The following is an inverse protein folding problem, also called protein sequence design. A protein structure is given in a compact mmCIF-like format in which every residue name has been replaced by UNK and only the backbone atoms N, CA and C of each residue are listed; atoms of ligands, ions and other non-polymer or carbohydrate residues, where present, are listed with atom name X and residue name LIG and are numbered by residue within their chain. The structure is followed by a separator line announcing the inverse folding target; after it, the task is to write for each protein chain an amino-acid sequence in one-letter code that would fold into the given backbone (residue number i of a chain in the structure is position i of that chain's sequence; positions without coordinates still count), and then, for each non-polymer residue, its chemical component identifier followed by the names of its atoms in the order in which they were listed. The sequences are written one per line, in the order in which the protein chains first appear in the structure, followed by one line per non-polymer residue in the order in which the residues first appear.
data_IF_947017935916
#
_entry.id   IF_947017935916
#
_cell.length_a   1.000
_cell.length_b   1.000
_cell.length_c   1.000
_cell.angle_alpha   90.00
_cell.angle_beta   90.00
_cell.angle_gamma   90.00
#
_symmetry.space_group_name_H-M   'P 1'
#
loop_
_entity.id
_entity.type
_entity.pdbx_description
1 polymer ?
#
# COMPACT_ATOMS: atom_id res chain seq x y z
N UNK A 1 -22.63 0.09 27.72
CA UNK A 1 -22.17 1.28 26.93
C UNK A 1 -20.94 1.68 26.28
N UNK A 2 -19.79 0.58 26.72
CA UNK A 2 -19.10 0.32 25.98
C UNK A 2 -18.63 -0.05 24.78
N UNK A 3 -19.61 -1.38 24.46
CA UNK A 3 -19.65 -1.81 23.13
C UNK A 3 -20.30 -0.81 21.70
N UNK A 4 -21.56 0.14 22.67
CA UNK A 4 -22.10 1.05 21.43
C UNK A 4 -20.65 2.07 20.93
N UNK A 5 -19.69 2.87 22.33
CA UNK A 5 -19.18 3.21 21.85
C UNK A 5 -17.75 3.11 20.81
N UNK A 6 -17.62 1.38 21.24
CA UNK A 6 -16.47 0.79 20.40
C UNK A 6 -16.80 0.73 18.96
N UNK A 7 -18.40 0.60 18.47
CA UNK A 7 -19.06 0.20 17.43
C UNK A 7 -19.12 1.61 16.62
N UNK A 8 -19.19 2.72 17.05
CA UNK A 8 -19.71 4.01 16.97
C UNK A 8 -17.89 4.52 16.44
N UNK A 9 -17.00 4.14 16.85
CA UNK A 9 -15.70 4.87 16.98
C UNK A 9 -14.67 3.66 15.83
N UNK A 10 -15.67 2.97 15.74
CA UNK A 10 -15.69 2.01 14.57
C UNK A 10 -15.49 1.87 12.89
N UNK A 11 -16.78 2.45 12.87
CA UNK A 11 -17.99 3.39 12.07
C UNK A 11 -17.33 4.45 11.43
N UNK A 12 -16.52 5.60 12.65
CA UNK A 12 -16.13 6.48 12.24
C UNK A 12 -15.27 6.79 11.41
N UNK A 13 -14.10 5.94 12.19
CA UNK A 13 -12.67 5.45 11.77
C UNK A 13 -12.68 5.05 9.82
N UNK A 14 -13.73 4.11 9.61
CA UNK A 14 -14.13 3.78 8.49
C UNK A 14 -14.46 4.53 7.40
N UNK A 15 -15.56 5.83 7.96
CA UNK A 15 -16.17 7.15 6.89
C UNK A 15 -14.86 7.71 6.73
N UNK A 16 -13.77 7.91 8.20
CA UNK A 16 -12.68 8.75 7.74
C UNK A 16 -11.37 8.23 6.44
N UNK A 17 -11.69 6.62 6.61
CA UNK A 17 -10.88 5.83 5.98
C UNK A 17 -11.32 5.88 4.68
N UNK A 18 -12.49 5.88 3.89
CA UNK A 18 -13.35 5.75 2.82
C UNK A 18 -13.29 7.24 2.11
N UNK A 19 -13.42 8.43 2.97
CA UNK A 19 -13.20 9.89 3.07
C UNK A 19 -11.41 10.36 1.89
N UNK A 20 -10.36 9.82 2.87
CA UNK A 20 -9.40 9.52 2.93
C UNK A 20 -8.99 8.84 1.49
N UNK A 21 -9.53 7.62 1.39
CA UNK A 21 -9.90 7.07 -0.60
C UNK A 21 -10.28 7.62 -1.33
N UNK A 22 -11.23 8.22 -0.67
CA UNK A 22 -11.82 8.97 -2.06
C UNK A 22 -10.82 10.23 -2.87
N UNK A 23 -10.45 11.29 -1.52
CA UNK A 23 -9.09 11.52 -2.46
C UNK A 23 -8.53 11.15 -2.97
N UNK A 24 -8.09 10.14 -3.35
CA UNK A 24 -7.63 9.78 -4.67
C UNK A 24 -7.81 10.00 -5.65
N UNK A 25 -9.11 10.59 -6.01
CA UNK A 25 -9.69 11.09 -7.28
C UNK A 25 -9.20 12.50 -7.81
N UNK A 26 -8.44 13.07 -6.52
CA UNK A 26 -8.38 14.56 -6.57
C UNK A 26 -7.10 14.31 -8.06
N UNK A 27 -6.27 12.98 -8.04
CA UNK A 27 -5.25 13.16 -8.89
C UNK A 27 -5.35 12.93 -9.76
N UNK A 28 -6.54 12.80 -10.85
CA UNK A 28 -6.80 12.53 -12.42
C UNK A 28 -7.42 13.93 -12.35
N UNK A 29 -7.13 15.03 -11.78
CA UNK A 29 -7.62 16.74 -11.78
C UNK A 29 -9.35 17.11 -11.89
N UNK A 30 -9.86 15.97 -12.54
CA UNK A 30 -11.19 16.38 -13.03
C UNK A 30 -12.06 16.25 -11.61
N UNK A 31 -13.09 17.18 -11.25
CA UNK A 31 -13.70 17.34 -9.65
C UNK A 31 -14.50 15.83 -9.52
N UNK A 32 -15.41 15.80 -10.26
CA UNK A 32 -16.41 14.48 -10.34
C UNK A 32 -15.37 12.83 -9.91
N UNK A 33 -14.43 12.77 -9.65
CA UNK A 33 -13.55 11.53 -9.79
C UNK A 33 -13.38 10.76 -8.86
N UNK A 34 -13.56 11.92 -7.59
CA UNK A 34 -13.72 12.04 -6.24
C UNK A 34 -14.73 11.17 -5.67
N UNK A 35 -16.17 11.39 -6.14
CA UNK A 35 -16.98 10.71 -5.96
C UNK A 35 -16.94 9.60 -6.75
N UNK A 36 -16.49 8.98 -7.82
CA UNK A 36 -16.41 8.13 -8.62
C UNK A 36 -15.60 6.80 -7.76
N UNK A 37 -14.60 7.16 -7.43
CA UNK A 37 -13.52 6.65 -6.06
C UNK A 37 -14.29 6.11 -4.80
N UNK A 38 -14.82 7.29 -4.02
CA UNK A 38 -15.56 7.37 -2.92
C UNK A 38 -16.62 6.16 -3.48
N UNK A 39 -17.28 6.18 -4.65
CA UNK A 39 -17.84 4.90 -4.69
C UNK A 39 -18.02 3.53 -4.94
N UNK A 40 -16.91 3.36 -5.33
CA UNK A 40 -15.89 1.99 -5.92
C UNK A 40 -15.32 1.79 -4.99
N UNK A 41 -14.83 2.62 -4.03
CA UNK A 41 -14.36 2.15 -2.63
C UNK A 41 -15.82 1.40 -1.69
N UNK A 42 -16.65 1.84 -1.17
CA UNK A 42 -17.69 1.56 -0.56
C UNK A 42 -17.82 0.24 -1.24
N UNK A 43 -18.49 0.51 -2.66
CA UNK A 43 -18.09 -1.01 -3.25
C UNK A 43 -17.71 -2.04 -2.88
N UNK A 44 -16.37 -1.57 -3.18
CA UNK A 44 -14.81 -2.94 -2.64
C UNK A 44 -15.21 -3.00 -1.25
N UNK A 45 -15.34 -2.69 -0.45
CA UNK A 45 -15.42 -2.60 0.81
C UNK A 45 -16.69 -3.55 1.36
N UNK A 46 -17.99 -2.94 0.48
CA UNK A 46 -19.07 -4.19 0.95
C UNK A 46 -18.70 -5.65 0.07
N UNK A 47 -18.40 -5.67 -0.58
CA UNK A 47 -17.87 -6.87 -1.30
C UNK A 47 -17.08 -8.09 -0.37
N UNK A 48 -15.61 -7.41 0.35
CA UNK A 48 -15.01 -7.58 1.25
C UNK A 48 -15.76 -7.79 2.68
N UNK A 49 -16.61 -7.10 2.95
CA UNK A 49 -17.06 -7.19 4.10
C UNK A 49 -18.15 -8.65 3.68
N UNK A 50 -19.09 -8.60 2.60
CA UNK A 50 -20.16 -9.74 2.61
C UNK A 50 -18.94 -11.03 2.45
N UNK A 51 -17.99 -11.45 1.21
CA UNK A 51 -16.98 -12.26 1.33
C UNK A 51 -16.15 -12.61 2.94
N UNK A 52 -16.36 -11.74 3.73
CA UNK A 52 -15.39 -12.10 5.09
C UNK A 52 -16.69 -12.63 6.15
N UNK A 53 -17.58 -12.12 6.20
CA UNK A 53 -18.99 -12.83 6.52
C UNK A 53 -19.40 -13.65 6.03
N UNK A 54 -19.52 -14.03 4.80
CA UNK A 54 -19.80 -15.48 4.52
C UNK A 54 -18.51 -16.74 4.36
N UNK A 55 -17.43 -16.13 4.67
CA UNK A 55 -16.19 -16.85 4.35
C UNK A 55 -15.53 -17.25 6.21
N UNK A 56 -15.90 -16.99 6.81
CA UNK A 56 -15.84 -17.47 8.24
C UNK A 56 -16.25 -19.32 8.31
N UNK A 57 -17.06 -19.56 7.49
CA UNK A 57 -17.54 -21.02 7.58
C UNK A 57 -16.43 -21.87 6.90
N UNK A 58 -15.79 -21.71 6.03
CA UNK A 58 -14.67 -22.34 4.90
C UNK A 58 -13.72 -22.30 4.59
N UNK A 59 -12.78 -21.51 5.75
CA UNK A 59 -11.63 -21.11 6.09
C UNK A 59 -10.78 -22.20 6.99
N UNK A 60 -12.16 -23.24 7.59
CA UNK A 60 -11.47 -24.19 8.62
C UNK A 60 -11.57 -25.98 7.61
N UNK A 61 -11.54 -25.50 6.37
CA UNK A 61 -11.66 -26.74 5.71
C UNK A 61 -10.76 -26.89 4.54
N UNK A 62 -9.60 -26.08 4.39
CA UNK A 62 -8.76 -25.64 2.97
C UNK A 62 -7.32 -26.44 3.46
N UNK A 63 -7.19 -27.72 2.88
CA UNK A 63 -5.68 -28.45 2.72
C UNK A 63 -4.79 -27.61 2.97
N UNK A 64 -4.06 -27.62 3.81
CA UNK A 64 -2.66 -27.16 4.03
C UNK A 64 -1.76 -26.61 2.76
N UNK A 65 -2.16 -25.00 2.49
CA UNK A 65 -1.46 -24.87 1.16
C UNK A 65 -0.16 -25.06 1.58
N UNK A 66 0.44 -25.87 -0.30
CA UNK A 66 1.81 -25.94 -0.01
C UNK A 66 2.64 -25.34 0.20
N UNK A 67 3.77 -25.41 0.80
CA UNK A 67 5.25 -24.61 1.30
C UNK A 67 5.74 -23.91 0.36
N UNK A 68 5.28 -24.87 -0.96
CA UNK A 68 6.44 -24.20 -1.96
C UNK A 68 5.37 -23.56 -2.87
N UNK A 69 4.05 -23.74 -2.65
CA UNK A 69 3.37 -22.86 -3.54
C UNK A 69 3.16 -21.46 -3.06
N UNK A 70 3.24 -20.96 -1.43
CA UNK A 70 3.62 -19.72 -0.82
C UNK A 70 5.00 -19.22 -0.76
N UNK A 71 6.02 -20.20 -1.16
CA UNK A 71 7.18 -19.37 -1.33
C UNK A 71 7.37 -19.13 -2.89
N UNK A 72 6.90 -19.54 -3.84
CA UNK A 72 7.38 -18.93 -5.66
C UNK A 72 6.40 -17.97 -5.06
N UNK A 73 4.89 -18.27 -4.80
CA UNK A 73 3.90 -16.69 -5.08
C UNK A 73 4.77 -15.90 -3.89
N UNK A 74 5.27 -15.55 -3.02
CA UNK A 74 5.78 -14.86 -2.56
C UNK A 74 6.92 -13.81 -3.31
N UNK A 75 7.83 -14.99 -3.59
CA UNK A 75 9.31 -14.39 -4.27
C UNK A 75 8.78 -13.77 -5.76
N UNK A 76 7.86 -13.99 -6.44
CA UNK A 76 6.65 -13.31 -7.41
C UNK A 76 6.71 -12.28 -7.23
N UNK A 77 6.13 -11.96 -6.21
CA UNK A 77 5.17 -10.57 -5.57
C UNK A 77 6.35 -9.55 -5.15
N UNK A 78 7.45 -10.21 -4.37
CA UNK A 78 8.81 -9.47 -4.08
C UNK A 78 9.43 -8.71 -5.80
N UNK A 79 9.43 -9.69 -6.54
CA UNK A 79 10.10 -9.57 -7.78
C UNK A 79 9.26 -8.11 -8.40
N UNK A 80 7.93 -8.53 -8.46
CA UNK A 80 6.86 -7.31 -9.06
C UNK A 80 6.80 -6.46 -8.35
N UNK A 81 7.10 -6.46 -6.79
CA UNK A 81 7.70 -5.11 -6.24
C UNK A 81 8.43 -4.36 -6.60
N UNK A 82 9.66 -4.50 -6.96
CA UNK A 82 10.60 -3.98 -7.18
C UNK A 82 10.75 -3.73 -9.22
N UNK A 83 9.88 -4.23 -9.77
CA UNK A 83 10.04 -4.11 -11.85
C UNK A 83 8.75 -3.08 -11.38
N UNK A 84 7.60 -2.88 -10.88
CA UNK A 84 6.67 -2.10 -10.95
C UNK A 84 7.16 -0.82 -11.57
N UNK A 85 7.83 -0.25 -10.29
CA UNK A 85 8.22 1.20 -10.38
C UNK A 85 9.02 1.19 -11.30
N UNK A 86 9.79 0.46 -11.92
CA UNK A 86 11.27 0.63 -12.86
C UNK A 86 9.99 1.01 -14.65
N UNK A 87 8.98 -0.41 -14.81
CA UNK A 87 8.22 -0.38 -15.75
C UNK A 87 7.27 1.33 -16.03
N UNK A 88 7.12 1.55 -14.91
CA UNK A 88 6.05 2.75 -14.85
C UNK A 88 7.17 4.32 -15.29
N UNK A 89 8.52 3.74 -14.57
CA UNK A 89 9.42 5.07 -14.96
C UNK A 89 9.63 4.84 -16.76
N UNK A 90 9.79 3.64 -17.33
CA UNK A 90 10.44 3.08 -18.50
C UNK A 90 9.22 3.41 -20.00
N UNK A 91 7.74 3.29 -19.32
CA UNK A 91 7.11 3.14 -20.25
C UNK A 91 5.75 3.74 -20.55
N UNK A 92 5.72 5.24 -19.38
CA UNK A 92 4.54 5.72 -18.95
C UNK A 92 3.55 6.85 -19.63
N UNK A 93 2.54 7.21 -20.15
CA UNK A 93 2.22 8.23 -20.22
C UNK A 93 1.14 8.75 -19.02
N UNK A 94 1.72 7.53 -18.03
CA UNK A 94 1.32 8.02 -16.63
C UNK A 94 2.23 8.33 -15.16
N UNK A 95 3.34 8.83 -15.67
CA UNK A 95 4.65 9.78 -14.91
C UNK A 95 5.26 10.04 -16.52
N UNK A 96 4.96 11.74 -16.50
CA UNK A 96 6.17 12.09 -17.76
C UNK A 96 7.10 12.56 -17.09
N UNK A 97 7.76 11.61 -16.60
CA UNK A 97 9.45 11.70 -16.91
C UNK A 97 9.83 11.38 -18.19
N UNK A 98 10.09 13.41 -18.58
CA UNK A 98 10.57 13.45 -19.62
C UNK A 98 11.33 12.98 -20.83
N UNK A 99 11.55 13.29 -22.20
CA UNK A 99 11.75 12.01 -23.11
C UNK A 99 12.78 11.57 -22.88
N UNK A 100 13.86 11.75 -21.92
CA UNK A 100 15.40 10.97 -21.84
C UNK A 100 15.11 10.28 -20.54
N UNK A 101 15.07 8.68 -20.41
CA UNK A 101 15.12 7.95 -19.55
C UNK A 101 16.63 7.79 -19.02
N UNK A 102 17.16 8.15 -18.46
CA UNK A 102 18.85 8.30 -17.94
C UNK A 102 19.09 6.93 -17.16
N UNK A 103 20.03 5.84 -17.07
CA UNK A 103 20.91 5.36 -16.34
C UNK A 103 20.79 5.33 -15.26
N UNK A 104 20.88 7.12 -14.82
CA UNK A 104 21.10 7.14 -13.28
C UNK A 104 19.33 7.61 -12.69
N UNK A 105 18.24 7.69 -13.46
CA UNK A 105 17.07 7.75 -13.21
C UNK A 105 16.27 6.09 -12.45
N UNK A 106 17.02 4.94 -13.42
CA UNK A 106 16.74 4.03 -13.10
C UNK A 106 17.53 3.02 -11.66
N UNK A 107 18.68 4.02 -11.41
CA UNK A 107 19.02 3.74 -10.25
C UNK A 107 18.61 4.42 -9.22
N UNK A 108 18.45 5.50 -8.93
CA UNK A 108 17.37 6.17 -8.24
C UNK A 108 16.04 5.53 -7.66
N UNK A 109 15.95 5.50 -8.86
CA UNK A 109 14.22 4.52 -8.57
C UNK A 109 14.36 3.15 -7.91
N UNK A 110 15.35 2.22 -8.48
CA UNK A 110 15.68 0.99 -7.48
C UNK A 110 15.74 1.73 -6.15
N UNK A 111 16.80 2.34 -5.47
CA UNK A 111 17.11 2.37 -4.46
C UNK A 111 16.24 2.93 -3.43
N UNK A 112 15.38 3.73 -4.45
CA UNK A 112 14.37 4.21 -3.33
C UNK A 112 13.14 3.87 -2.85
N UNK A 113 13.11 2.27 -4.03
CA UNK A 113 11.77 1.21 -4.06
C UNK A 113 12.60 0.50 -2.91
N UNK A 114 14.06 0.07 -2.92
CA UNK A 114 14.35 -0.72 -1.97
C UNK A 114 13.88 0.17 -0.86
N UNK A 115 14.36 1.18 -0.35
CA UNK A 115 14.36 1.82 1.27
C UNK A 115 12.96 1.66 1.00
N UNK A 116 12.13 2.87 0.43
CA UNK A 116 10.67 2.24 0.82
C UNK A 116 10.25 0.62 1.33
N UNK A 117 10.18 -0.24 0.55
CA UNK A 117 9.81 -1.37 0.95
C UNK A 117 10.67 -1.97 2.07
N UNK A 118 11.96 -1.62 2.49
CA UNK A 118 12.88 -1.52 4.06
C UNK A 118 11.97 -0.88 4.90
N UNK A 119 11.83 0.14 5.10
CA UNK A 119 11.14 1.09 6.16
C UNK A 119 9.86 0.30 6.14
N UNK A 120 9.11 0.22 5.33
CA UNK A 120 7.55 -0.69 5.57
C UNK A 120 7.89 -2.00 6.15
N UNK A 121 8.56 -2.66 6.03
CA UNK A 121 8.71 -3.80 6.65
C UNK A 121 9.58 -3.91 7.87
N UNK A 122 10.26 -2.86 8.23
CA UNK A 122 10.73 -2.59 9.66
C UNK A 122 9.83 -1.84 10.19
N UNK A 123 9.13 -1.03 9.76
CA UNK A 123 7.56 -0.59 10.87
C UNK A 123 6.93 -1.69 11.05
N UNK A 124 6.31 -2.75 10.04
CA UNK A 124 5.62 -3.68 10.50
C UNK A 124 6.43 -4.88 11.61
N UNK A 125 7.48 -5.07 11.39
CA UNK A 125 8.38 -5.54 12.40
C UNK A 125 8.33 -5.18 13.75
N UNK A 126 8.75 -3.72 13.86
CA UNK A 126 8.13 -3.46 15.08
C UNK A 126 6.93 -3.25 15.87
N UNK A 127 5.98 -3.02 14.85
CA UNK A 127 4.50 -2.55 15.65
C UNK A 127 4.35 -4.70 15.55
N UNK A 128 4.83 -5.57 14.99
CA UNK A 128 4.09 -6.98 15.28
C UNK A 128 5.44 -7.72 16.31
N UNK A 129 6.44 -7.64 16.11
CA UNK A 129 7.41 -8.47 16.79
C UNK A 129 8.33 -7.80 17.87
N UNK A 130 8.51 -6.95 17.98
CA UNK A 130 8.86 -6.21 19.05
C UNK A 130 7.40 -5.35 19.97
N UNK A 131 6.73 -5.69 20.24
CA UNK A 131 5.16 -5.28 20.17
C UNK A 131 4.48 -5.17 21.78
N UNK A 132 5.60 -5.64 22.52
CA UNK A 132 5.56 -5.55 24.17
C UNK A 132 5.55 -4.24 24.64
N UNK A 133 6.43 -2.88 24.17
CA UNK A 133 7.05 -2.01 24.43
C UNK A 133 5.44 -0.84 23.47
N UNK A 134 4.87 -0.04 24.56
CA UNK A 134 4.39 0.76 23.76
C UNK A 134 5.07 2.01 22.55
N UNK A 135 6.98 1.98 22.82
CA UNK A 135 7.67 2.53 22.61
C UNK A 135 8.11 2.16 21.28
N UNK A 136 8.01 1.07 20.92
CA UNK A 136 8.46 0.47 19.53
C UNK A 136 6.82 0.52 18.36
N UNK A 137 6.15 0.23 19.06
CA UNK A 137 4.47 0.44 18.50
C UNK A 137 5.07 1.72 18.22
N UNK A 138 5.13 2.84 18.75
CA UNK A 138 5.31 4.32 18.38
C UNK A 138 6.16 4.53 17.40
N UNK A 139 7.11 4.38 17.28
CA UNK A 139 7.95 4.47 16.39
C UNK A 139 7.93 3.85 15.52
N UNK A 140 7.42 2.34 15.62
CA UNK A 140 6.86 1.85 13.99
C UNK A 140 5.93 2.57 13.15
N UNK A 141 4.91 3.12 13.59
CA UNK A 141 3.79 4.46 13.36
C UNK A 141 4.84 5.00 12.61
N UNK A 142 5.84 5.58 13.42
CA UNK A 142 6.47 7.07 12.82
C UNK A 142 7.10 6.63 11.63
N UNK A 143 7.90 6.08 11.65
CA UNK A 143 8.32 5.03 10.43
C UNK A 143 7.47 4.95 9.34
N UNK A 144 6.54 4.76 9.63
CA UNK A 144 5.06 4.47 8.30
C UNK A 144 4.57 6.22 7.69
N UNK A 145 4.78 6.93 8.78
CA UNK A 145 4.83 8.06 8.41
C UNK A 145 5.88 8.84 7.68
N UNK A 146 6.57 8.59 8.14
CA UNK A 146 8.45 9.10 7.32
C UNK A 146 8.20 7.93 5.80
N UNK A 147 7.97 7.04 5.45
CA UNK A 147 8.09 5.87 4.52
C UNK A 147 7.27 6.92 3.91
N UNK A 148 6.24 7.33 3.78
CA UNK A 148 4.76 7.55 2.93
C UNK A 148 5.12 9.18 2.44
N UNK A 149 5.94 9.61 3.35
CA UNK A 149 6.15 10.83 2.79
C UNK A 149 7.22 10.81 1.57
N UNK A 150 8.04 9.80 1.24
CA UNK A 150 8.93 9.76 0.47
C UNK A 150 8.93 9.50 -1.19
N UNK A 151 7.62 9.27 -1.42
CA UNK A 151 7.08 9.27 -2.82
C UNK A 151 6.71 10.55 -3.43
N UNK A 152 6.07 11.26 -2.73
CA UNK A 152 5.53 12.82 -2.67
C UNK A 152 6.66 14.00 -2.49
N UNK A 153 7.59 13.79 -1.47
CA UNK A 153 8.74 15.06 -1.24
C UNK A 153 9.97 14.26 -3.00
N UNK A 154 10.29 13.32 -2.74
CA UNK A 154 10.73 13.25 -4.13
C UNK A 154 10.33 13.49 -5.47
N UNK A 155 9.15 13.35 -5.48
CA UNK A 155 8.45 13.41 -6.88
C UNK A 155 8.16 15.29 -7.18
N UNK A 156 8.00 15.92 -5.77
CA UNK A 156 8.19 17.04 -5.43
C UNK A 156 9.21 18.10 -6.26
N UNK A 157 10.04 17.44 -6.18
CA UNK A 157 11.52 17.97 -7.16
C UNK A 157 11.39 18.12 -8.28
N UNK A 158 11.09 16.80 -9.15
CA UNK A 158 10.66 16.40 -10.69
C UNK A 158 9.73 17.73 -11.66
N UNK A 159 8.87 17.64 -10.10
CA UNK A 159 7.30 18.03 -11.14
C UNK A 159 6.27 18.45 -9.76
N UNK A 160 5.53 19.68 -10.25
CA UNK A 160 4.81 20.88 -8.93
C UNK A 160 3.22 19.45 -9.68
N UNK A 161 3.15 19.32 -10.39
CA UNK A 161 1.54 19.00 -11.22
C UNK A 161 1.01 17.75 -10.02
N UNK A 162 -0.16 18.34 -9.56
CA UNK A 162 -0.75 17.37 -8.39
C UNK A 162 -1.13 15.95 -9.37
N UNK A 163 -1.40 15.45 -10.40
CA UNK A 163 -1.64 14.47 -11.34
C UNK A 163 -0.39 13.79 -11.08
N UNK A 164 0.79 14.04 -11.43
CA UNK A 164 2.22 13.43 -11.95
C UNK A 164 2.56 13.13 -9.51
N UNK A 165 2.69 13.87 -8.92
CA UNK A 165 2.78 13.67 -7.31
C UNK A 165 1.53 12.48 -7.16
N UNK A 166 0.52 12.71 -7.50
CA UNK A 166 -0.80 11.77 -7.20
C UNK A 166 -0.55 10.37 -7.38
N UNK A 167 0.12 10.03 -8.69
CA UNK A 167 0.60 8.92 -10.02
C UNK A 167 1.77 8.27 -8.89
N UNK A 168 2.51 8.91 -8.38
CA UNK A 168 3.93 8.33 -8.01
C UNK A 168 2.96 7.42 -6.50
N UNK A 169 1.85 7.74 -5.82
CA UNK A 169 1.16 7.38 -4.78
C UNK A 169 0.69 5.78 -4.73
N UNK A 170 -0.02 6.22 -6.11
CA UNK A 170 -0.51 4.54 -6.92
C UNK A 170 0.55 3.92 -6.66
N UNK A 171 1.47 3.76 -7.42
CA UNK A 171 2.90 3.04 -7.76
C UNK A 171 3.08 2.60 -6.32
N UNK A 172 3.23 3.86 -5.27
CA UNK A 172 3.62 3.27 -3.42
C UNK A 172 2.82 2.58 -3.34
N UNK A 173 1.64 2.91 -3.39
CA UNK A 173 0.41 1.51 -3.00
C UNK A 173 0.25 0.67 -3.64
N UNK A 174 1.25 0.34 -4.67
CA UNK A 174 1.17 -0.85 -5.64
C UNK A 174 2.43 -1.95 -4.83
N UNK A 175 3.29 -1.16 -4.89
CA UNK A 175 4.39 -1.90 -4.51
C UNK A 175 4.17 -2.02 -2.86
N UNK A 176 3.72 -1.32 -2.06
CA UNK A 176 3.88 -1.81 -1.13
C UNK A 176 2.20 -2.79 -0.36
N UNK A 177 1.60 -3.35 -1.70
CA UNK A 177 0.77 -3.86 -1.43
C UNK A 177 1.05 -5.00 -1.89
N UNK A 178 2.18 -5.29 -2.90
CA UNK A 178 3.29 -6.44 -3.44
C UNK A 178 3.82 -7.40 -2.39
N UNK A 179 5.07 -5.89 -1.65
CA UNK A 179 5.95 -6.07 -0.95
C UNK A 179 5.21 -6.43 0.14
N UNK A 180 4.30 -6.47 1.04
CA UNK A 180 4.00 -6.87 2.42
C UNK A 180 3.41 -8.10 1.92
N UNK A 181 2.38 -8.31 0.94
CA UNK A 181 1.76 -9.72 0.67
C UNK A 181 3.11 -10.75 0.49
N UNK A 182 4.49 -10.45 -0.48
CA UNK A 182 5.39 -10.85 -0.72
C UNK A 182 6.25 -11.55 0.63
N UNK A 183 7.38 -10.35 1.63
CA UNK A 183 7.49 -11.13 2.56
C UNK A 183 5.94 -11.70 3.89
N UNK A 184 4.93 -11.67 3.77
CA UNK A 184 4.42 -12.21 4.82
C UNK A 184 4.22 -13.93 4.08
N UNK A 185 4.18 -13.99 2.77
CA UNK A 185 3.99 -15.33 2.62
C UNK A 185 5.35 -16.02 2.82
N UNK A 186 6.76 -15.02 2.44
CA UNK A 186 8.16 -15.49 2.93
C UNK A 186 7.78 -15.67 3.71
N UNK A 187 7.76 -15.16 5.23
CA UNK A 187 8.12 -15.29 6.42
C UNK A 187 6.77 -15.58 7.07
N UNK A 188 6.40 -16.88 7.59
CA UNK A 188 4.85 -16.99 8.14
C UNK A 188 5.27 -16.57 9.50
N UNK A 189 4.20 -15.42 10.22
CA UNK A 189 4.23 -15.59 11.60
C UNK A 189 3.91 -17.50 11.93
N UNK A 190 4.14 -18.10 12.88
CA UNK A 190 3.81 -19.08 13.50
C UNK A 190 2.91 -18.65 14.69
#
# INVERSE_FOLDING_TARGET
MKEKMFNIRQIVLTIIFLAALSLMGMITGEKYMVAVYGAAFIIISGIIFLFVKRGQRHSEVSPQRSRITRIVAGIVLCILALITPLLLVLKSNVINVGDEVTPVMIVITLAVTILFIGLFALAVYLINNRGEGFAMRALGYLIIIVASLIPGILMSRFDKNTSTIGSIYYVALAVLIMSYNGINLLTPKE
#
